data_IF_983711101772
#
_entry.id   IF_983711101772
#
_cell.length_a   1.000
_cell.length_b   1.000
_cell.length_c   1.000
_cell.angle_alpha   90.00
_cell.angle_beta   90.00
_cell.angle_gamma   90.00
#
_symmetry.space_group_name_H-M   'P 1'
#
loop_
_entity.id
_entity.type
_entity.pdbx_description
1 polymer ?
2 polymer ?
3 non-polymer ?
4 non-polymer ?
5 water ?
#
# COMPACT_ATOMS: atom_id res chain seq x y z
N UNK A 5 -9.97 -17.16 -5.70
CA UNK A 5 -10.77 -16.27 -6.53
C UNK A 5 -9.86 -15.56 -7.55
N UNK A 6 -8.91 -14.82 -7.01
CA UNK A 6 -7.89 -14.09 -7.77
C UNK A 6 -6.57 -14.17 -7.06
N UNK A 7 -5.51 -14.10 -7.86
CA UNK A 7 -4.27 -14.45 -7.20
C UNK A 7 -3.52 -13.13 -6.81
N UNK A 8 -3.23 -12.94 -5.51
CA UNK A 8 -2.49 -11.74 -5.15
C UNK A 8 -0.99 -11.94 -5.41
N UNK A 9 -0.27 -10.82 -5.48
CA UNK A 9 1.19 -10.85 -5.64
C UNK A 9 1.85 -11.12 -4.29
N UNK A 10 1.82 -12.40 -3.90
CA UNK A 10 2.17 -12.76 -2.53
C UNK A 10 3.56 -12.29 -2.13
N UNK A 11 3.63 -11.56 -1.02
CA UNK A 11 4.91 -11.13 -0.51
C UNK A 11 5.53 -10.00 -1.29
N UNK A 12 4.82 -9.42 -2.25
CA UNK A 12 5.48 -8.45 -3.11
C UNK A 12 5.91 -7.20 -2.35
N UNK A 13 5.23 -6.85 -1.25
CA UNK A 13 5.68 -5.68 -0.51
C UNK A 13 7.12 -5.91 -0.01
N UNK A 14 7.44 -7.15 0.38
CA UNK A 14 8.77 -7.49 0.79
C UNK A 14 9.75 -7.29 -0.37
N UNK A 15 9.38 -7.76 -1.55
CA UNK A 15 10.21 -7.56 -2.75
C UNK A 15 10.47 -6.10 -3.04
N UNK A 16 9.43 -5.27 -2.96
CA UNK A 16 9.60 -3.86 -3.29
C UNK A 16 10.71 -3.24 -2.46
N UNK A 17 10.80 -3.61 -1.17
CA UNK A 17 11.73 -2.93 -0.29
C UNK A 17 13.00 -3.70 -0.04
N UNK A 18 13.20 -4.86 -0.69
CA UNK A 18 14.46 -5.60 -0.56
C UNK A 18 15.17 -5.80 -1.89
N UNK A 19 14.52 -5.61 -3.03
CA UNK A 19 15.11 -5.83 -4.35
C UNK A 19 15.11 -4.52 -5.12
N UNK A 20 16.30 -4.06 -5.57
CA UNK A 20 16.33 -2.72 -6.15
C UNK A 20 15.61 -2.66 -7.49
N UNK A 21 15.64 -3.73 -8.29
CA UNK A 21 14.87 -3.71 -9.53
C UNK A 21 13.37 -3.49 -9.27
N UNK A 22 12.82 -4.18 -8.26
CA UNK A 22 11.41 -4.02 -7.91
C UNK A 22 11.13 -2.64 -7.32
N UNK A 23 12.02 -2.17 -6.44
CA UNK A 23 11.90 -0.83 -5.88
C UNK A 23 11.80 0.21 -6.99
N UNK A 24 12.62 0.06 -8.02
CA UNK A 24 12.68 1.04 -9.09
C UNK A 24 11.49 0.98 -10.02
N UNK A 25 10.68 -0.08 -9.98
CA UNK A 25 9.47 -0.16 -10.82
C UNK A 25 8.42 -1.01 -10.12
N UNK A 26 7.82 -0.49 -9.07
CA UNK A 26 6.95 -1.30 -8.19
C UNK A 26 5.52 -1.34 -8.68
N UNK A 27 5.34 -1.80 -9.90
CA UNK A 27 4.04 -1.75 -10.54
C UNK A 27 3.66 -3.16 -10.97
N UNK A 28 2.37 -3.31 -11.19
CA UNK A 28 1.79 -4.57 -11.66
C UNK A 28 1.37 -5.51 -10.54
N UNK A 29 1.63 -5.14 -9.29
CA UNK A 29 1.23 -5.96 -8.19
C UNK A 29 -0.27 -5.95 -8.00
N UNK A 30 -0.76 -7.10 -7.62
CA UNK A 30 -2.18 -7.31 -7.32
C UNK A 30 -2.31 -7.46 -5.81
N UNK A 31 -3.06 -6.54 -5.21
CA UNK A 31 -3.14 -6.40 -3.76
C UNK A 31 -4.60 -6.31 -3.37
N UNK A 32 -4.89 -6.62 -2.10
CA UNK A 32 -6.23 -6.51 -1.58
C UNK A 32 -6.32 -5.37 -0.57
N UNK A 33 -7.38 -4.57 -0.68
CA UNK A 33 -7.57 -3.48 0.29
C UNK A 33 -7.84 -4.10 1.66
N UNK A 34 -7.03 -3.72 2.64
CA UNK A 34 -7.07 -4.25 4.01
C UNK A 34 -7.86 -3.35 4.95
N UNK A 35 -7.78 -2.04 4.75
CA UNK A 35 -8.55 -1.12 5.57
C UNK A 35 -8.56 0.23 4.88
N UNK A 36 -9.61 1.00 5.19
CA UNK A 36 -9.73 2.38 4.74
C UNK A 36 -10.20 3.19 5.92
N UNK A 37 -10.04 4.50 5.81
CA UNK A 37 -10.37 5.46 6.86
C UNK A 37 -11.66 6.19 6.49
N UNK A 38 -12.41 6.59 7.51
CA UNK A 38 -13.71 7.23 7.29
C UNK A 38 -13.57 8.72 7.00
N UNK A 44 -8.51 16.33 5.42
CA UNK A 44 -9.28 15.62 4.41
C UNK A 44 -8.39 14.63 3.65
N UNK A 45 -7.09 14.95 3.53
CA UNK A 45 -6.19 14.09 2.76
C UNK A 45 -5.92 12.76 3.47
N UNK A 46 -6.30 12.63 4.75
CA UNK A 46 -6.18 11.34 5.42
C UNK A 46 -7.04 10.27 4.79
N UNK A 47 -8.15 10.64 4.12
CA UNK A 47 -8.97 9.64 3.45
C UNK A 47 -8.15 8.83 2.45
N UNK A 48 -7.14 9.47 1.85
CA UNK A 48 -6.42 8.83 0.77
C UNK A 48 -5.34 7.85 1.26
N UNK A 49 -5.13 7.76 2.56
CA UNK A 49 -4.20 6.79 3.09
C UNK A 49 -4.96 5.51 3.41
N UNK A 50 -4.59 4.41 2.76
CA UNK A 50 -5.26 3.13 2.93
C UNK A 50 -4.24 2.09 3.36
N UNK A 51 -4.76 0.95 3.80
CA UNK A 51 -3.93 -0.21 4.08
C UNK A 51 -4.22 -1.26 3.01
N UNK A 52 -3.14 -1.87 2.48
CA UNK A 52 -3.25 -2.90 1.44
C UNK A 52 -2.50 -4.15 1.89
N UNK A 53 -2.86 -5.27 1.29
CA UNK A 53 -2.34 -6.59 1.68
C UNK A 53 -1.86 -7.30 0.43
N UNK A 54 -0.67 -7.92 0.53
CA UNK A 54 -0.18 -8.76 -0.58
C UNK A 54 -0.44 -10.24 -0.32
N UNK A 55 -1.17 -10.56 0.73
CA UNK A 55 -1.46 -11.92 1.08
C UNK A 55 -0.62 -12.45 2.19
N UNK A 56 0.53 -11.84 2.41
CA UNK A 56 1.45 -12.20 3.49
C UNK A 56 1.65 -11.00 4.40
N UNK A 57 1.91 -9.82 3.80
CA UNK A 57 2.17 -8.57 4.50
C UNK A 57 1.07 -7.56 4.21
N UNK A 58 0.82 -6.66 5.16
CA UNK A 58 0.06 -5.46 4.85
C UNK A 58 0.93 -4.23 5.05
N UNK A 59 0.60 -3.17 4.32
CA UNK A 59 1.36 -1.93 4.42
C UNK A 59 0.45 -0.77 4.05
N UNK A 60 0.91 0.43 4.38
CA UNK A 60 0.19 1.65 4.07
C UNK A 60 0.46 2.09 2.65
N UNK A 61 -0.59 2.62 2.02
CA UNK A 61 -0.50 3.16 0.68
C UNK A 61 -1.16 4.51 0.67
N UNK A 62 -0.52 5.49 0.06
CA UNK A 62 -1.10 6.83 -0.09
C UNK A 62 -1.55 6.97 -1.54
N UNK A 63 -2.86 7.14 -1.75
CA UNK A 63 -3.40 7.35 -3.08
C UNK A 63 -3.30 8.82 -3.45
N UNK A 64 -2.78 9.08 -4.66
CA UNK A 64 -2.64 10.43 -5.18
C UNK A 64 -3.16 10.50 -6.60
N UNK A 65 -3.46 11.71 -7.07
CA UNK A 65 -3.77 11.94 -8.49
C UNK A 65 -4.90 11.01 -8.94
N UNK A 66 -4.75 10.30 -10.07
CA UNK A 66 -5.86 9.53 -10.59
C UNK A 66 -6.32 8.48 -9.59
N UNK A 67 -5.39 7.91 -8.79
CA UNK A 67 -5.77 6.92 -7.79
C UNK A 67 -6.66 7.51 -6.71
N UNK A 68 -6.42 8.75 -6.32
CA UNK A 68 -7.33 9.41 -5.39
C UNK A 68 -8.69 9.66 -6.04
N UNK A 69 -8.71 9.98 -7.33
CA UNK A 69 -10.00 10.19 -7.97
C UNK A 69 -10.78 8.90 -8.03
N UNK A 70 -10.09 7.81 -8.35
CA UNK A 70 -10.73 6.51 -8.48
C UNK A 70 -11.20 5.99 -7.14
N UNK A 71 -10.46 6.26 -6.06
CA UNK A 71 -10.93 5.94 -4.72
C UNK A 71 -12.32 6.50 -4.48
N UNK A 72 -12.59 7.74 -4.94
CA UNK A 72 -13.91 8.33 -4.76
C UNK A 72 -14.91 7.68 -5.71
N UNK A 73 -14.55 7.58 -6.98
CA UNK A 73 -15.56 7.15 -7.94
C UNK A 73 -15.94 5.68 -7.76
N UNK A 74 -15.04 4.85 -7.21
CA UNK A 74 -15.33 3.43 -7.02
C UNK A 74 -15.79 3.04 -5.62
N UNK A 75 -15.79 3.95 -4.64
CA UNK A 75 -16.19 3.58 -3.26
C UNK A 75 -15.33 2.40 -2.79
N UNK A 76 -14.02 2.52 -3.00
CA UNK A 76 -13.03 1.49 -2.68
C UNK A 76 -13.11 1.12 -1.20
N UNK A 77 -13.15 -0.18 -0.90
CA UNK A 77 -13.34 -0.67 0.47
C UNK A 77 -12.52 -1.92 0.75
N UNK A 78 -12.35 -2.22 2.04
CA UNK A 78 -11.72 -3.47 2.46
C UNK A 78 -12.31 -4.65 1.68
N UNK A 79 -11.44 -5.48 1.11
CA UNK A 79 -11.83 -6.64 0.34
C UNK A 79 -11.67 -6.44 -1.15
N UNK A 80 -11.80 -5.21 -1.61
CA UNK A 80 -11.53 -4.91 -3.03
C UNK A 80 -10.11 -5.33 -3.42
N UNK A 81 -9.97 -5.88 -4.65
CA UNK A 81 -8.66 -6.26 -5.16
C UNK A 81 -8.31 -5.31 -6.30
N UNK A 82 -7.10 -4.75 -6.24
CA UNK A 82 -6.62 -3.77 -7.21
C UNK A 82 -5.29 -4.22 -7.78
N UNK A 83 -4.95 -3.64 -8.95
CA UNK A 83 -3.64 -3.81 -9.55
C UNK A 83 -3.02 -2.43 -9.62
N UNK A 84 -1.88 -2.26 -8.97
CA UNK A 84 -1.20 -0.97 -9.00
C UNK A 84 -0.49 -0.78 -10.34
N UNK A 85 -0.72 0.39 -10.98
CA UNK A 85 -0.21 0.68 -12.32
C UNK A 85 0.92 1.72 -12.28
N UNK A 86 0.79 2.74 -11.44
CA UNK A 86 1.79 3.80 -11.31
C UNK A 86 2.04 3.96 -9.83
N UNK A 87 3.29 3.84 -9.41
CA UNK A 87 3.62 3.91 -7.99
C UNK A 87 5.10 4.10 -7.79
N UNK A 88 5.43 4.58 -6.59
CA UNK A 88 6.80 4.65 -6.12
C UNK A 88 6.85 4.32 -4.65
N UNK A 89 7.94 3.74 -4.17
CA UNK A 89 8.02 3.41 -2.74
C UNK A 89 8.50 4.64 -1.99
N UNK A 90 8.22 4.63 -0.68
CA UNK A 90 8.79 5.63 0.20
C UNK A 90 9.07 5.02 1.56
N UNK A 91 10.20 5.40 2.12
CA UNK A 91 10.55 5.01 3.49
C UNK A 91 10.78 6.32 4.22
N UNK A 92 9.99 6.58 5.26
CA UNK A 92 10.26 7.70 6.17
C UNK A 92 11.30 7.17 7.15
N UNK A 93 12.59 7.39 6.88
CA UNK A 93 13.62 6.65 7.60
C UNK A 93 13.71 7.10 9.05
N UNK A 94 13.36 8.35 9.36
CA UNK A 94 13.48 8.76 10.75
C UNK A 94 12.33 8.24 11.62
N UNK A 95 11.25 7.73 11.02
CA UNK A 95 10.17 7.09 11.79
C UNK A 95 10.12 5.59 11.51
N UNK A 96 10.95 5.08 10.59
CA UNK A 96 10.91 3.70 10.06
C UNK A 96 9.50 3.29 9.60
N UNK A 97 8.85 4.16 8.84
CA UNK A 97 7.54 3.94 8.26
C UNK A 97 7.70 3.67 6.76
N UNK A 98 6.96 2.69 6.26
CA UNK A 98 6.98 2.28 4.86
C UNK A 98 5.65 2.66 4.22
N UNK A 99 5.73 3.21 3.02
CA UNK A 99 4.50 3.59 2.31
C UNK A 99 4.69 3.31 0.83
N UNK A 100 3.62 2.92 0.17
CA UNK A 100 3.60 2.85 -1.28
C UNK A 100 2.78 4.03 -1.77
N UNK A 101 3.39 4.91 -2.55
CA UNK A 101 2.70 6.07 -3.12
C UNK A 101 2.11 5.62 -4.45
N UNK A 102 0.78 5.59 -4.52
CA UNK A 102 0.09 5.01 -5.68
C UNK A 102 -0.58 6.14 -6.44
N UNK A 103 -0.13 6.37 -7.68
CA UNK A 103 -0.71 7.40 -8.52
C UNK A 103 -1.78 6.86 -9.45
N UNK A 104 -1.85 5.53 -9.68
CA UNK A 104 -2.92 5.00 -10.51
C UNK A 104 -3.00 3.52 -10.22
N UNK A 105 -4.22 2.98 -10.32
CA UNK A 105 -4.46 1.55 -10.14
C UNK A 105 -5.68 1.20 -10.97
N UNK A 106 -5.89 -0.09 -11.14
CA UNK A 106 -7.15 -0.53 -11.73
C UNK A 106 -7.84 -1.52 -10.80
N UNK A 107 -9.16 -1.50 -10.90
CA UNK A 107 -9.98 -2.40 -10.08
C UNK A 107 -10.01 -3.76 -10.75
N UNK A 108 -9.65 -4.79 -9.98
CA UNK A 108 -9.70 -6.15 -10.43
C UNK A 108 -11.01 -6.84 -9.99
N UNK A 109 -11.34 -6.79 -8.70
CA UNK A 109 -12.53 -7.45 -8.21
C UNK A 109 -13.05 -6.70 -7.01
N UNK A 110 -14.34 -6.40 -7.01
CA UNK A 110 -14.94 -5.79 -5.84
C UNK A 110 -15.32 -6.84 -4.81
N UNK A 111 -15.02 -6.53 -3.55
CA UNK A 111 -15.58 -7.25 -2.41
C UNK A 111 -15.27 -8.74 -2.48
N UNK A 112 -14.02 -9.06 -2.78
CA UNK A 112 -13.55 -10.43 -2.76
C UNK A 112 -13.35 -10.89 -1.32
N UNK A 113 -13.48 -12.20 -1.10
CA UNK A 113 -13.25 -12.73 0.22
C UNK A 113 -11.84 -12.33 0.66
N UNK A 114 -11.67 -11.97 1.93
CA UNK A 114 -10.34 -11.58 2.37
C UNK A 114 -9.40 -12.78 2.25
N UNK A 115 -8.26 -12.56 1.60
CA UNK A 115 -7.30 -13.62 1.35
C UNK A 115 -6.55 -14.01 2.62
N UNK A 116 -5.95 -13.04 3.30
CA UNK A 116 -5.26 -13.30 4.57
C UNK A 116 -5.73 -12.25 5.58
N UNK A 117 -6.58 -12.66 6.52
CA UNK A 117 -7.10 -11.75 7.52
C UNK A 117 -6.06 -11.39 8.57
N UNK A 118 -4.99 -12.19 8.73
CA UNK A 118 -4.00 -12.00 9.80
C UNK A 118 -2.60 -11.90 9.18
N UNK A 119 -2.37 -10.80 8.49
CA UNK A 119 -1.06 -10.62 7.88
C UNK A 119 -0.13 -9.86 8.80
N UNK A 120 1.14 -9.87 8.44
CA UNK A 120 2.21 -9.20 9.17
C UNK A 120 2.33 -7.76 8.67
N UNK A 121 2.36 -6.82 9.60
CA UNK A 121 2.58 -5.43 9.22
C UNK A 121 3.99 -5.27 8.71
N UNK A 122 4.15 -4.76 7.50
CA UNK A 122 5.47 -4.67 6.88
C UNK A 122 6.47 -3.93 7.73
N UNK A 123 6.03 -2.83 8.36
CA UNK A 123 6.97 -2.04 9.12
C UNK A 123 7.52 -2.84 10.32
N UNK A 124 6.69 -3.73 10.91
CA UNK A 124 7.16 -4.55 12.03
C UNK A 124 8.16 -5.57 11.53
N UNK A 125 7.92 -6.15 10.34
CA UNK A 125 8.88 -7.11 9.79
C UNK A 125 10.24 -6.48 9.58
N UNK A 126 10.29 -5.28 9.01
CA UNK A 126 11.58 -4.65 8.78
C UNK A 126 12.20 -4.09 10.06
N UNK A 127 11.40 -3.79 11.10
CA UNK A 127 12.01 -3.45 12.38
C UNK A 127 12.87 -4.59 12.91
N UNK A 128 12.47 -5.84 12.62
CA UNK A 128 13.25 -7.01 12.95
C UNK A 128 14.22 -7.46 11.86
N UNK A 129 14.25 -6.75 10.72
CA UNK A 129 15.14 -7.08 9.60
C UNK A 129 15.84 -5.83 9.09
N UNK A 130 16.56 -5.15 9.96
CA UNK A 130 17.17 -3.85 9.59
C UNK A 130 18.21 -3.95 8.51
N UNK A 131 18.79 -5.13 8.27
CA UNK A 131 19.83 -5.25 7.27
C UNK A 131 19.32 -5.67 5.90
N UNK A 132 18.06 -6.11 5.78
CA UNK A 132 17.53 -6.58 4.51
C UNK A 132 16.89 -5.43 3.75
N UNK A 133 16.40 -4.43 4.46
CA UNK A 133 15.65 -3.34 3.84
C UNK A 133 16.57 -2.47 3.01
N UNK A 134 16.08 -2.12 1.84
CA UNK A 134 16.72 -1.06 1.12
C UNK A 134 16.59 0.21 1.95
N UNK B 7 -8.49 6.48 11.18
CA UNK B 7 -9.05 7.78 10.88
C UNK B 7 -8.66 8.81 11.96
N UNK B 8 -7.39 8.81 12.37
CA UNK B 8 -6.89 9.76 13.35
C UNK B 8 -5.62 10.50 12.86
N UNK B 9 -4.77 10.98 13.78
CA UNK B 9 -3.65 11.84 13.39
C UNK B 9 -2.24 11.19 13.43
N UNK B 10 -2.20 9.87 13.59
CA UNK B 10 -0.92 9.20 13.75
C UNK B 10 -0.05 9.22 12.48
N UNK B 11 -0.66 9.33 11.30
CA UNK B 11 0.10 9.30 10.05
C UNK B 11 0.15 10.67 9.38
N UNK B 12 -0.02 11.75 10.14
CA UNK B 12 0.17 13.09 9.61
C UNK B 12 1.59 13.27 9.08
N UNK B 13 2.56 12.58 9.67
CA UNK B 13 3.92 12.58 9.15
C UNK B 13 3.95 12.14 7.69
N UNK B 14 3.38 10.95 7.40
CA UNK B 14 3.36 10.47 6.02
C UNK B 14 2.73 11.51 5.11
N UNK B 15 1.61 12.09 5.52
CA UNK B 15 0.93 13.05 4.64
C UNK B 15 1.76 14.31 4.46
N UNK B 16 2.29 14.86 5.55
CA UNK B 16 3.09 16.08 5.47
C UNK B 16 4.31 15.89 4.58
N UNK B 17 5.19 14.94 4.92
CA UNK B 17 6.43 14.73 4.15
C UNK B 17 6.12 14.27 2.73
N UNK B 18 5.30 13.23 2.57
CA UNK B 18 5.00 12.67 1.27
C UNK B 18 3.85 13.44 0.62
N UNK B 19 3.18 12.81 -0.35
CA UNK B 19 2.09 13.46 -1.06
C UNK B 19 2.67 14.26 -2.18
N UNK B 20 3.37 15.34 -1.84
CA UNK B 20 4.15 16.10 -2.82
C UNK B 20 5.39 15.30 -3.25
N UNK B 21 5.65 15.28 -4.57
CA UNK B 21 6.75 14.51 -5.21
C UNK B 21 7.87 15.44 -5.70
X LIG C 1 10.10 -11.61 12.00
X LIG C 1 9.44 -10.35 11.80
X LIG C 1 9.41 -12.66 11.14
X LIG C 1 8.00 -12.48 11.33
X LIG C 1 11.16 -11.53 11.72
X LIG C 1 10.05 -11.89 13.05
X LIG C 1 9.85 -9.67 12.34
X LIG C 1 9.67 -12.53 10.09
X LIG C 1 9.71 -13.67 11.44
X LIG C 1 7.51 -13.14 10.81
X LIG D 1 13.84 -13.30 8.65
X LIG E 1 -3.91 11.13 17.92
X LIG F 1 -3.69 7.81 17.31
#
# INVERSE_FOLDING_TARGET
GPMSSVQLSRGDFHSIFTNKQRYDNPTGGVYQVYNTRKSDGANSNRKNLIMISDGIYHMKALLRNQAASKFQSMELQRGDIIRVIIAEPAIVRERKKYVLLVDDFELVQSRADMVNQTSTFLDNYFSEHPNETL
ETVGEFSSDDDDDILLELGTR
EDO C1 O1 C2 O2 H11 H12 HO1 H21 H22 HO2
ZN ZN
ZN ZN
ZN ZN
#
